data_IF_933456995035
#
_entry.id   IF_933456995035
#
_cell.length_a   1.000
_cell.length_b   1.000
_cell.length_c   1.000
_cell.angle_alpha   90.00
_cell.angle_beta   90.00
_cell.angle_gamma   90.00
#
_symmetry.space_group_name_H-M   'P 1'
#
loop_
_entity.id
_entity.type
_entity.pdbx_description
1 polymer ?
#
# COMPACT_ATOMS: atom_id res chain seq x y z
N UNK A 1 20.42 11.31 4.63
CA UNK A 1 19.48 10.43 3.77
C UNK A 1 18.46 9.94 5.10
N UNK A 2 17.45 10.76 4.87
CA UNK A 2 16.50 10.50 6.13
C UNK A 2 15.83 9.29 6.45
N UNK A 3 16.23 8.83 7.43
CA UNK A 3 15.54 7.64 7.96
C UNK A 3 15.02 7.56 9.70
N UNK A 4 14.55 6.44 9.64
CA UNK A 4 13.41 5.93 11.20
C UNK A 4 14.99 5.23 12.21
N UNK A 5 15.03 5.66 13.32
CA UNK A 5 16.05 4.73 14.23
C UNK A 5 14.87 4.31 15.48
N UNK A 6 15.27 3.41 16.40
CA UNK A 6 14.75 2.52 17.36
C UNK A 6 15.18 3.81 18.67
N UNK A 7 14.32 4.08 19.48
CA UNK A 7 14.45 5.16 20.77
C UNK A 7 15.23 4.17 21.74
N UNK A 8 16.62 4.33 21.86
CA UNK A 8 17.94 3.47 23.02
C UNK A 8 18.17 4.59 23.47
N UNK A 9 18.70 3.76 24.95
CA UNK A 9 20.09 4.64 25.78
C UNK A 9 20.77 5.98 25.03
N UNK A 10 21.20 5.32 23.66
CA UNK A 10 22.39 5.96 23.19
C UNK A 10 21.96 7.43 22.80
N UNK A 11 20.40 7.35 22.44
CA UNK A 11 20.02 8.87 21.43
C UNK A 11 18.88 9.41 22.28
N UNK A 12 18.30 8.85 23.62
CA UNK A 12 17.37 9.79 24.41
C UNK A 12 17.63 10.92 25.08
N UNK A 13 19.02 11.24 25.62
CA UNK A 13 19.43 12.59 25.60
C UNK A 13 19.40 13.57 24.58
N UNK A 14 19.80 13.39 23.57
CA UNK A 14 19.58 14.33 22.43
C UNK A 14 17.78 14.47 21.71
N UNK A 15 17.43 13.33 22.03
CA UNK A 15 15.82 13.25 21.49
C UNK A 15 14.88 14.43 22.29
N UNK A 16 15.29 14.23 23.84
CA UNK A 16 14.94 14.84 25.18
C UNK A 16 14.98 16.43 24.55
N UNK A 17 15.99 16.63 24.12
CA UNK A 17 16.87 17.83 23.57
C UNK A 17 16.44 18.63 22.49
N UNK A 18 15.35 17.96 21.42
CA UNK A 18 14.87 17.90 20.57
C UNK A 18 13.81 19.78 20.94
N UNK A 19 13.93 20.77 19.78
CA UNK A 19 13.20 21.60 20.59
C UNK A 19 11.89 22.43 18.99
N UNK A 20 11.11 22.13 19.29
CA UNK A 20 9.86 22.79 18.20
C UNK A 20 10.03 24.59 18.73
N UNK A 21 9.38 24.99 17.71
CA UNK A 21 9.51 26.57 17.73
C UNK A 21 8.58 27.47 18.55
N UNK A 22 8.87 28.67 18.96
CA UNK A 22 7.70 28.82 20.32
C UNK A 22 5.66 29.17 20.08
N UNK A 23 5.68 29.40 18.73
CA UNK A 23 4.54 28.86 18.09
C UNK A 23 4.14 27.90 17.66
N UNK A 24 4.60 26.63 17.87
CA UNK A 24 4.24 25.37 17.98
C UNK A 24 4.33 24.64 19.48
N UNK A 25 4.49 25.00 20.64
CA UNK A 25 5.03 24.59 22.17
C UNK A 25 3.44 24.21 22.57
N UNK A 26 2.35 25.26 21.90
CA UNK A 26 1.17 24.65 22.47
C UNK A 26 0.69 23.63 21.74
N UNK A 27 0.91 23.01 20.75
CA UNK A 27 0.29 22.09 19.73
C UNK A 27 0.44 20.65 20.48
N UNK A 28 2.14 20.46 20.53
CA UNK A 28 3.15 19.28 20.31
C UNK A 28 3.49 19.05 22.14
N UNK A 29 2.99 17.64 22.89
CA UNK A 29 3.45 17.17 24.02
C UNK A 29 5.34 17.09 24.00
N UNK A 30 6.22 17.51 25.01
CA UNK A 30 7.47 17.09 25.07
C UNK A 30 7.59 15.46 24.37
N UNK A 31 8.76 15.48 23.84
CA UNK A 31 9.18 14.27 23.54
C UNK A 31 9.62 13.32 25.07
N UNK A 32 9.46 14.11 26.29
CA UNK A 32 10.36 12.90 26.86
C UNK A 32 8.90 12.75 27.98
N UNK A 33 7.18 13.54 27.56
CA UNK A 33 6.04 12.94 27.89
C UNK A 33 5.83 12.39 26.46
N UNK A 34 5.97 11.90 25.85
CA UNK A 34 5.50 11.43 24.76
C UNK A 34 6.10 9.60 24.78
N UNK A 35 7.71 9.93 25.45
CA UNK A 35 7.78 8.62 25.52
C UNK A 35 8.08 7.98 27.02
N UNK A 36 7.47 8.42 27.68
CA UNK A 36 6.09 8.13 29.40
C UNK A 36 5.45 7.95 28.94
N UNK A 37 4.68 7.69 28.02
CA UNK A 37 3.58 7.08 27.37
C UNK A 37 3.94 5.88 26.70
N UNK A 38 4.69 5.58 25.76
CA UNK A 38 5.31 4.66 24.69
C UNK A 38 5.83 3.89 25.84
N UNK A 39 6.36 3.91 26.92
CA UNK A 39 6.65 3.40 28.09
C UNK A 39 4.94 2.61 28.36
N UNK A 40 4.63 3.26 28.72
CA UNK A 40 2.98 2.29 29.79
C UNK A 40 2.49 1.63 28.48
N UNK A 41 2.06 2.25 27.06
CA UNK A 41 1.81 1.57 25.74
C UNK A 41 2.18 0.99 25.20
N UNK A 42 3.13 0.04 25.66
CA UNK A 42 4.42 -0.45 25.02
C UNK A 42 4.42 -1.43 23.79
N UNK A 43 3.19 -2.27 23.83
CA UNK A 43 2.40 -2.81 23.04
C UNK A 43 2.11 -2.12 21.71
N UNK A 44 1.52 -1.04 22.17
CA UNK A 44 0.74 -0.36 21.04
C UNK A 44 1.73 0.98 20.28
N UNK A 45 2.28 1.33 21.44
CA UNK A 45 3.64 2.85 20.77
C UNK A 45 4.59 2.56 20.10
N UNK A 46 5.03 3.29 19.00
CA UNK A 46 6.04 2.59 18.09
C UNK A 46 6.52 4.11 18.04
N UNK A 47 7.71 4.50 18.85
CA UNK A 47 8.55 5.67 19.40
C UNK A 47 9.69 5.34 17.97
N UNK A 48 10.59 6.66 17.33
CA UNK A 48 11.33 6.62 16.84
C UNK A 48 11.71 7.77 16.43
N UNK A 49 13.33 7.51 16.37
CA UNK A 49 14.37 8.72 16.18
C UNK A 49 14.26 9.34 14.51
N UNK A 50 14.23 10.50 14.34
CA UNK A 50 14.17 10.55 12.81
C UNK A 50 15.78 11.47 12.73
N UNK A 51 16.34 10.79 11.90
CA UNK A 51 17.65 11.53 11.61
C UNK A 51 18.01 12.04 10.19
N UNK A 52 18.42 12.80 9.81
CA UNK A 52 19.19 12.91 8.09
C UNK A 52 20.81 12.85 8.02
N UNK A 53 20.96 11.24 7.36
CA UNK A 53 22.02 11.26 8.01
C UNK A 53 22.36 11.05 9.55
N UNK A 54 23.59 11.86 9.98
CA UNK A 54 24.10 11.13 11.04
C UNK A 54 22.86 12.68 12.30
N UNK A 55 22.45 13.51 11.72
CA UNK A 55 22.09 14.06 12.71
C UNK A 55 20.43 14.37 12.68
N UNK A 56 20.36 14.31 14.19
CA UNK A 56 19.02 14.19 14.88
C UNK A 56 18.13 15.08 14.41
N UNK A 57 17.05 15.26 13.35
CA UNK A 57 16.13 16.01 13.16
C UNK A 57 14.90 16.29 14.03
N UNK A 58 14.24 15.18 14.43
CA UNK A 58 13.30 14.99 14.67
C UNK A 58 12.54 13.62 15.53
N UNK A 59 11.35 13.86 15.99
CA UNK A 59 10.84 12.58 16.81
C UNK A 59 9.22 12.28 16.12
N UNK A 60 8.79 10.93 15.74
CA UNK A 60 7.90 10.52 15.48
C UNK A 60 7.29 8.72 16.11
N UNK A 61 6.26 9.35 16.17
CA UNK A 61 5.47 8.12 17.32
C UNK A 61 4.42 7.73 16.37
N UNK A 62 4.33 6.79 15.73
CA UNK A 62 3.08 6.07 15.66
C UNK A 62 2.45 4.76 16.75
N UNK A 63 0.70 4.36 16.41
CA UNK A 63 0.24 3.62 17.15
C UNK A 63 -0.94 3.18 17.16
N UNK A 64 -1.14 2.05 17.61
CA UNK A 64 -2.47 1.53 17.60
C UNK A 64 -3.50 2.00 18.42
N UNK A 65 -4.41 2.80 18.44
CA UNK A 65 -5.67 2.81 18.94
C UNK A 65 -6.57 2.31 19.79
N UNK A 66 -6.14 1.73 20.61
CA UNK A 66 -7.15 0.13 21.08
C UNK A 66 -8.85 0.74 21.01
N UNK A 67 -9.67 1.40 21.28
CA UNK A 67 -10.80 2.49 21.63
C UNK A 67 -11.17 2.35 20.37
N UNK A 68 -10.77 2.59 19.13
CA UNK A 68 -11.21 2.88 18.20
C UNK A 68 -10.66 1.68 16.97
N UNK A 69 -9.80 0.81 17.08
CA UNK A 69 -9.22 -0.30 16.30
C UNK A 69 -8.57 0.13 15.25
N UNK A 70 -8.19 1.38 15.36
CA UNK A 70 -7.12 1.63 14.33
C UNK A 70 -5.39 2.40 14.50
N UNK A 71 -4.47 2.32 13.55
CA UNK A 71 -3.71 2.92 13.56
C UNK A 71 -3.39 4.22 13.53
N UNK A 72 -2.58 5.11 14.16
CA UNK A 72 -2.59 6.57 14.17
C UNK A 72 -1.05 7.12 14.22
N UNK A 73 -0.98 8.17 13.67
CA UNK A 73 -0.05 9.55 14.13
C UNK A 73 0.03 10.07 15.80
N UNK A 74 0.51 9.67 16.26
CA UNK A 74 0.58 10.07 17.95
C UNK A 74 1.02 10.86 17.73
N UNK A 75 2.39 11.22 18.00
CA UNK A 75 3.22 12.54 17.78
C UNK A 75 4.06 12.42 16.76
N UNK A 76 3.78 13.76 16.53
CA UNK A 76 5.66 14.46 15.60
C UNK A 76 5.88 15.65 15.82
N UNK A 77 7.00 15.80 15.71
CA UNK A 77 7.73 17.04 15.40
C UNK A 77 9.30 17.20 14.82
N UNK A 78 9.64 17.90 14.01
CA UNK A 78 10.88 18.27 13.55
C UNK A 78 11.40 19.66 14.37
N UNK A 79 12.92 19.32 14.28
CA UNK A 79 13.71 20.04 15.28
C UNK A 79 13.58 21.79 14.87
N UNK A 80 13.02 22.98 15.21
CA UNK A 80 12.81 24.29 14.62
C UNK A 80 14.40 24.67 13.47
N UNK A 81 15.23 24.11 14.04
CA UNK A 81 16.53 24.28 12.80
C UNK A 81 16.55 23.26 11.70
N UNK A 82 15.74 22.77 11.63
CA UNK A 82 15.72 21.79 10.36
C UNK A 82 14.06 21.71 9.65
N UNK A 83 12.99 22.88 10.17
CA UNK A 83 12.29 22.68 9.31
C UNK A 83 11.98 23.09 7.96
N UNK A 84 11.10 22.91 6.91
CA UNK A 84 11.32 24.06 6.06
C UNK A 84 12.35 22.98 4.59
N UNK A 85 13.03 22.01 4.87
CA UNK A 85 14.16 21.43 4.21
C UNK A 85 13.40 19.88 3.58
N UNK A 86 12.46 19.76 4.12
CA UNK A 86 11.17 18.26 3.50
C UNK A 86 11.76 17.35 4.26
N UNK A 87 11.91 17.13 5.22
CA UNK A 87 12.25 16.31 6.03
C UNK A 87 11.02 15.51 7.07
N UNK A 88 9.99 16.33 7.85
CA UNK A 88 9.15 16.40 8.13
C UNK A 88 8.50 15.57 6.77
N UNK A 89 8.32 15.54 5.38
CA UNK A 89 7.46 14.60 4.75
C UNK A 89 7.74 13.60 4.58
N UNK A 90 9.49 13.31 4.38
CA UNK A 90 10.15 12.29 4.16
C UNK A 90 10.28 11.32 5.62
N UNK A 91 10.16 11.98 6.96
CA UNK A 91 9.58 11.03 7.65
C UNK A 91 8.31 10.43 7.80
N UNK A 92 7.27 11.47 7.81
CA UNK A 92 5.79 10.82 7.47
C UNK A 92 5.87 9.38 6.82
N UNK A 93 6.46 9.68 6.02
CA UNK A 93 6.18 8.86 5.13
C UNK A 93 6.68 7.34 5.04
N UNK A 94 7.89 7.60 5.79
CA UNK A 94 8.91 6.70 6.67
C UNK A 94 7.36 5.79 7.67
N UNK A 95 7.10 6.83 8.38
CA UNK A 95 6.00 5.92 9.80
C UNK A 95 4.97 5.86 9.10
N UNK A 96 4.66 6.00 7.94
CA UNK A 96 3.27 5.12 7.16
C UNK A 96 3.69 4.21 6.75
N UNK A 97 4.95 3.90 5.91
CA UNK A 97 5.02 2.36 5.53
C UNK A 97 5.80 1.78 6.43
N UNK A 98 6.45 1.98 7.65
CA UNK A 98 6.41 0.77 8.69
C UNK A 98 5.15 0.21 9.27
N UNK A 99 4.04 1.10 9.48
CA UNK A 99 3.08 0.69 10.04
C UNK A 99 1.91 -0.42 8.38
N UNK A 100 2.27 0.12 7.15
CA UNK A 100 2.18 -0.75 6.39
C UNK A 100 2.55 -2.08 6.19
N UNK A 101 3.67 -2.23 6.23
CA UNK A 101 4.55 -2.93 6.06
C UNK A 101 4.41 -4.28 7.18
N UNK A 102 4.18 -3.18 8.25
CA UNK A 102 4.09 -4.36 10.00
C UNK A 102 2.48 -4.74 9.60
N UNK A 103 1.87 -3.87 10.14
CA UNK A 103 0.42 -4.60 10.47
C UNK A 103 -0.79 -4.89 9.03
N UNK A 104 0.14 -4.16 7.98
CA UNK A 104 -0.91 -3.72 6.91
C UNK A 104 -2.24 -3.29 6.64
N UNK A 105 -2.52 -2.22 8.04
CA UNK A 105 -3.96 -1.77 7.97
C UNK A 105 -4.64 -1.27 6.57
N UNK A 106 -6.11 -1.30 6.51
CA UNK A 106 -7.02 -0.26 5.67
C UNK A 106 -6.52 0.98 5.73
N UNK A 107 -6.24 1.64 6.76
CA UNK A 107 -6.11 3.20 7.01
C UNK A 107 -5.02 3.85 8.00
N UNK A 108 -5.26 4.28 7.66
CA UNK A 108 -4.11 5.18 9.24
C UNK A 108 -4.78 6.80 9.11
N UNK A 109 -5.06 7.07 10.98
CA UNK A 109 -5.87 8.54 11.28
C UNK A 109 -4.35 9.58 11.95
N UNK A 110 -4.61 10.74 11.96
CA UNK A 110 -4.61 11.25 13.04
C UNK A 110 -5.34 12.82 13.45
N UNK A 111 -5.02 13.38 14.02
CA UNK A 111 -5.82 14.82 15.11
C UNK A 111 -5.00 16.27 14.12
N UNK A 112 -5.50 16.72 13.53
CA UNK A 112 -4.77 18.33 13.74
C UNK A 112 -5.68 19.24 14.45
N UNK A 113 -4.32 19.63 15.47
CA UNK A 113 -5.57 20.72 16.09
C UNK A 113 -6.20 21.89 14.93
N UNK A 114 -6.94 22.97 15.08
CA UNK A 114 -7.76 24.05 14.74
C UNK A 114 -6.59 25.12 14.42
N UNK A 115 -6.34 25.69 12.80
CA UNK A 115 -5.65 26.43 12.97
C UNK A 115 -4.20 25.78 12.60
N UNK A 116 -4.10 24.82 12.67
CA UNK A 116 -2.03 24.50 12.52
C UNK A 116 -2.37 24.18 10.98
N UNK A 117 -2.32 24.75 10.37
CA UNK A 117 -2.38 24.50 9.08
C UNK A 117 -1.17 23.87 8.31
N UNK A 118 0.42 24.00 8.79
CA UNK A 118 1.30 23.49 8.72
C UNK A 118 1.31 21.92 9.05
N UNK A 119 0.94 21.64 9.74
CA UNK A 119 0.41 20.24 10.40
C UNK A 119 -0.44 19.52 8.82
N UNK A 120 -1.84 20.52 9.07
CA UNK A 120 -2.75 20.15 7.87
C UNK A 120 -1.81 19.90 6.38
N UNK A 121 -1.55 20.76 6.26
CA UNK A 121 -0.91 20.78 4.30
C UNK A 121 0.74 19.43 4.51
N UNK A 122 0.95 19.62 5.25
CA UNK A 122 1.89 18.28 5.49
C UNK A 122 1.33 16.94 5.66
N UNK A 123 0.36 16.52 6.11
CA UNK A 123 -0.59 15.57 6.24
C UNK A 123 -1.26 15.38 4.84
N UNK A 124 -1.84 16.29 4.66
CA UNK A 124 -2.49 16.43 2.83
C UNK A 124 -1.58 15.97 1.89
N UNK A 125 -0.21 16.64 2.40
CA UNK A 125 0.78 16.36 0.87
C UNK A 125 0.82 14.69 0.82
N UNK A 126 0.77 13.85 2.00
CA UNK A 126 1.06 12.78 2.10
C UNK A 126 -0.38 11.63 1.62
N UNK A 127 -1.54 12.17 1.21
CA UNK A 127 -2.49 11.84 0.69
C UNK A 127 -3.73 11.44 2.28
N UNK A 128 -3.29 12.53 3.67
CA UNK A 128 -4.36 12.42 4.46
C UNK A 128 -5.35 13.25 3.58
N UNK A 129 -6.57 13.04 4.43
CA UNK A 129 -7.84 13.11 3.77
C UNK A 129 -8.81 13.50 5.36
N UNK A 130 -9.35 14.75 4.83
CA UNK A 130 -10.06 15.51 6.49
C UNK A 130 -11.49 14.55 6.31
N UNK A 131 -11.91 14.00 7.29
CA UNK A 131 -13.05 12.90 7.52
C UNK A 131 -14.43 14.03 8.24
N UNK A 132 -14.02 14.67 8.50
CA UNK A 132 -14.74 16.06 8.86
C UNK A 132 -15.56 15.75 10.29
N UNK A 133 -14.93 14.97 11.21
CA UNK A 133 -15.32 14.65 12.27
C UNK A 133 -14.12 15.78 13.36
N UNK A 134 -14.47 16.15 14.42
CA UNK A 134 -13.94 16.85 15.57
C UNK A 134 -13.82 15.84 16.81
N UNK A 135 -12.49 15.31 17.16
CA UNK A 135 -12.21 14.91 18.42
C UNK A 135 -11.46 15.47 19.17
N UNK A 136 -11.79 15.56 20.41
CA UNK A 136 -11.26 16.45 21.64
C UNK A 136 -10.54 17.31 21.05
N UNK A 137 -11.07 18.18 20.35
CA UNK A 137 -11.52 19.32 19.80
C UNK A 137 -9.67 19.60 18.31
N UNK A 138 -9.76 18.21 17.98
CA UNK A 138 -8.58 18.32 16.83
C UNK A 138 -9.30 17.88 16.05
N UNK A 139 -9.44 18.07 14.43
CA UNK A 139 -9.65 17.41 13.34
C UNK A 139 -9.51 16.51 12.56
N UNK A 140 -10.14 15.32 12.88
CA UNK A 140 -9.24 14.04 11.67
C UNK A 140 -9.43 13.78 10.58
N UNK A 141 -8.01 13.16 10.34
CA UNK A 141 -7.73 12.97 9.49
C UNK A 141 -7.46 11.75 9.01
N UNK A 142 -7.69 11.31 7.47
CA UNK A 142 -7.85 9.72 7.30
C UNK A 142 -6.71 9.76 6.55
N UNK A 143 -5.85 8.85 6.15
CA UNK A 143 -5.34 8.14 4.92
C UNK A 143 -5.82 6.48 4.64
N UNK A 144 -6.22 6.47 3.70
CA UNK A 144 -6.73 5.08 3.30
C UNK A 144 -5.36 4.67 2.47
N UNK A 145 -5.36 3.58 2.55
CA UNK A 145 -4.44 2.35 1.43
C UNK A 145 -5.12 2.24 0.31
N UNK A 146 -5.21 2.15 -0.64
CA UNK A 146 -5.52 1.68 -1.69
C UNK A 146 -5.21 0.47 -1.96
N UNK A 147 -6.05 -0.63 -1.93
CA UNK A 147 -6.03 -1.93 -2.39
C UNK A 147 -6.09 -2.24 -3.78
N UNK A 148 -5.07 -2.75 -4.38
CA UNK A 148 -5.04 -3.15 -5.23
C UNK A 148 -5.74 -4.56 -5.99
N UNK A 149 -6.27 -4.80 -7.01
CA UNK A 149 -6.72 -5.76 -7.80
C UNK A 149 -5.48 -5.94 -8.98
N UNK A 150 -5.62 -7.33 -9.26
CA UNK A 150 -4.20 -7.61 -10.29
C UNK A 150 -4.82 -8.11 -11.33
N UNK A 151 -4.32 -7.61 -13.06
CA UNK A 151 -5.28 -8.00 -14.04
C UNK A 151 -4.09 -7.99 -15.22
N UNK A 152 -4.04 -9.95 -15.74
CA UNK A 152 -3.05 -10.00 -16.85
C UNK A 152 -3.30 -10.11 -18.00
N UNK A 153 -2.61 -9.57 -19.18
CA UNK A 153 -2.71 -9.45 -20.45
C UNK A 153 -1.22 -9.65 -21.02
N UNK A 154 -1.72 -10.25 -22.28
CA UNK A 154 -0.12 -10.52 -22.98
C UNK A 154 -0.13 -9.31 -24.03
N UNK A 155 -1.43 -8.34 -24.18
CA UNK A 155 -0.97 -7.62 -24.66
C UNK A 155 -1.22 -6.09 -24.35
N UNK A 156 -0.24 -5.23 -24.44
CA UNK A 156 -0.46 -3.87 -24.35
C UNK A 156 -1.70 -2.99 -24.47
N UNK A 157 -2.26 -2.54 -23.23
CA UNK A 157 -3.86 -2.02 -23.94
C UNK A 157 -3.60 -0.56 -22.81
N UNK A 158 -4.35 0.20 -23.08
CA UNK A 158 -4.14 1.92 -22.99
C UNK A 158 -5.59 1.44 -21.47
N UNK A 159 -6.31 0.53 -21.62
CA UNK A 159 -7.85 0.49 -21.37
C UNK A 159 -8.18 -1.17 -21.16
N UNK A 160 -8.90 -1.85 -20.46
CA UNK A 160 -9.89 -3.13 -20.34
C UNK A 160 -10.65 -2.23 -20.13
N UNK A 161 -11.30 -3.26 -21.51
CA UNK A 161 -12.81 -3.20 -21.69
C UNK A 161 -13.82 -4.17 -21.50
N UNK A 162 -15.20 -4.60 -20.63
CA UNK A 162 -15.40 -5.40 -20.46
C UNK A 162 -15.72 -6.43 -21.90
N UNK A 163 -15.36 -7.75 -21.74
CA UNK A 163 -15.68 -9.22 -22.66
C UNK A 163 -16.26 -9.91 -21.62
N UNK A 164 -16.53 -11.02 -22.59
CA UNK A 164 -17.21 -12.02 -21.88
C UNK A 164 -15.92 -13.15 -22.17
N UNK A 165 -15.03 -13.74 -20.78
CA UNK A 165 -14.18 -14.59 -20.99
C UNK A 165 -15.24 -15.98 -21.01
N UNK A 166 -13.79 -17.03 -21.39
CA UNK A 166 -14.33 -18.21 -22.17
C UNK A 166 -13.89 -19.15 -21.17
N UNK A 167 -14.84 -20.28 -20.43
CA UNK A 167 -14.40 -21.33 -19.51
C UNK A 167 -15.27 -22.46 -19.85
N UNK A 168 -13.96 -23.55 -20.28
CA UNK A 168 -15.46 -24.59 -20.35
C UNK A 168 -15.84 -25.69 -19.14
N UNK A 169 -15.36 -25.66 -18.02
CA UNK A 169 -15.41 -25.93 -16.49
C UNK A 169 -16.45 -25.50 -16.20
N UNK A 170 -17.14 -23.84 -16.76
CA UNK A 170 -17.91 -22.85 -15.58
C UNK A 170 -18.29 -21.96 -16.37
N UNK A 171 -19.18 -22.37 -17.47
CA UNK A 171 -20.13 -21.71 -18.11
C UNK A 171 -21.14 -19.99 -17.78
N UNK A 172 -21.62 -20.68 -16.54
CA UNK A 172 -22.22 -19.40 -15.80
C UNK A 172 -21.67 -18.30 -15.19
N UNK A 173 -20.41 -18.81 -14.87
CA UNK A 173 -19.13 -17.93 -14.23
C UNK A 173 -18.21 -16.05 -15.23
N UNK A 174 -19.02 -17.14 -16.93
CA UNK A 174 -18.19 -15.94 -17.74
C UNK A 174 -19.30 -14.88 -17.98
N UNK A 175 -19.50 -13.76 -17.20
CA UNK A 175 -19.82 -13.00 -17.48
C UNK A 175 -19.26 -11.39 -18.10
N UNK A 176 -19.89 -11.13 -18.89
CA UNK A 176 -19.09 -10.34 -19.96
C UNK A 176 -18.67 -8.84 -18.91
N UNK A 177 -17.42 -9.02 -18.70
CA UNK A 177 -16.84 -8.05 -17.55
C UNK A 177 -15.08 -7.98 -17.91
N UNK A 178 -14.66 -6.78 -16.87
CA UNK A 178 -13.28 -7.20 -16.52
C UNK A 178 -12.91 -7.84 -15.15
N UNK A 179 -12.21 -8.33 -15.44
CA UNK A 179 -11.97 -9.58 -14.63
C UNK A 179 -10.43 -9.31 -13.99
N UNK A 180 -10.21 -9.74 -12.91
CA UNK A 180 -9.16 -9.05 -11.80
C UNK A 180 -8.99 -9.72 -10.59
N UNK A 181 -8.36 -9.60 -9.63
CA UNK A 181 -7.83 -10.53 -8.62
C UNK A 181 -6.65 -10.34 -7.48
N UNK A 182 -7.10 -10.62 -6.12
CA UNK A 182 -6.13 -10.16 -5.44
C UNK A 182 -4.71 -10.67 -5.89
N UNK A 183 -4.72 -12.12 -6.24
CA UNK A 183 -3.55 -12.84 -6.14
C UNK A 183 -2.63 -12.26 -7.42
N UNK A 184 -1.83 -12.00 -7.24
CA UNK A 184 -0.68 -11.47 -8.31
C UNK A 184 -0.44 -12.43 -9.10
N UNK A 185 0.29 -14.09 -8.62
CA UNK A 185 0.66 -14.39 -9.42
C UNK A 185 -0.16 -14.84 -10.44
N UNK A 186 -1.64 -15.38 -9.90
CA UNK A 186 -2.74 -15.72 -10.87
C UNK A 186 -2.74 -14.74 -11.77
N UNK A 187 -2.58 -13.80 -11.72
CA UNK A 187 -2.86 -12.69 -12.69
C UNK A 187 -1.42 -12.63 -13.57
N UNK A 188 -0.08 -12.68 -13.32
CA UNK A 188 0.63 -12.94 -13.86
C UNK A 188 0.29 -14.47 -15.24
N UNK A 189 0.26 -15.34 -14.55
CA UNK A 189 -0.06 -15.98 -15.46
C UNK A 189 -0.93 -16.18 -16.45
N UNK A 190 -1.77 -15.22 -16.22
CA UNK A 190 -2.68 -14.56 -17.70
C UNK A 190 -1.84 -13.59 -18.38
N UNK A 191 -0.97 -13.39 -18.02
CA UNK A 191 -0.06 -11.97 -18.70
C UNK A 191 1.29 -13.13 -19.67
N UNK A 192 1.10 -13.99 -19.74
CA UNK A 192 2.10 -14.83 -20.24
C UNK A 192 1.57 -14.98 -21.40
N UNK A 193 0.69 -14.77 -22.20
CA UNK A 193 -0.10 -15.59 -23.24
C UNK A 193 -0.11 -17.18 -23.42
N UNK A 194 -0.50 -17.28 -24.42
CA UNK A 194 -0.76 -18.82 -25.13
C UNK A 194 -0.61 -18.66 -26.55
N UNK A 195 0.40 -19.38 -27.09
CA UNK A 195 1.31 -19.83 -28.47
C UNK A 195 0.07 -21.13 -28.45
N UNK A 196 -0.45 -21.29 -29.13
CA UNK A 196 -1.83 -23.00 -30.12
C UNK A 196 -0.41 -23.36 -30.75
N UNK A 197 0.07 -24.71 -30.24
CA UNK A 197 0.21 -25.53 -30.99
C UNK A 197 -0.41 -27.08 -31.78
N UNK A 198 -1.80 -26.76 -31.05
CA UNK A 198 -2.65 -27.64 -31.82
C UNK A 198 -4.48 -26.64 -31.84
N UNK A 199 -5.02 -27.16 -32.44
CA UNK A 199 -6.64 -26.83 -32.53
C UNK A 199 -7.09 -26.73 -30.55
N UNK A 200 -6.99 -28.10 -30.26
CA UNK A 200 -7.59 -27.94 -28.80
C UNK A 200 -6.19 -27.36 -27.62
N UNK A 201 -6.04 -26.53 -27.90
CA UNK A 201 -5.11 -25.79 -27.32
C UNK A 201 -5.65 -25.44 -25.72
N UNK A 202 -5.57 -25.39 -24.48
CA UNK A 202 -5.88 -25.40 -23.01
C UNK A 202 -5.06 -24.61 -22.12
N UNK A 203 -5.68 -23.88 -21.55
CA UNK A 203 -4.78 -23.20 -20.60
C UNK A 203 -5.56 -23.62 -18.98
N UNK A 204 -5.22 -24.27 -18.33
CA UNK A 204 -6.17 -23.97 -16.71
C UNK A 204 -5.08 -23.53 -15.69
N UNK A 205 -6.37 -22.89 -14.60
CA UNK A 205 -5.16 -22.31 -13.68
C UNK A 205 -5.97 -23.53 -12.58
N UNK A 206 -4.25 -23.89 -12.05
CA UNK A 206 -4.47 -24.33 -11.06
C UNK A 206 -4.02 -23.57 -9.43
N UNK A 207 -5.00 -23.39 -8.85
CA UNK A 207 -4.82 -22.16 -7.48
C UNK A 207 -4.50 -23.47 -6.29
N UNK A 208 -4.68 -24.63 -6.34
CA UNK A 208 -4.48 -25.16 -5.50
C UNK A 208 -2.75 -25.88 -4.76
N UNK A 209 -2.52 -25.64 -6.49
CA UNK A 209 -0.63 -26.32 -6.64
C UNK A 209 0.03 -24.91 -6.77
N UNK A 210 -0.33 -24.03 -6.14
CA UNK A 210 0.49 -22.78 -5.81
C UNK A 210 0.40 -21.52 -7.51
N UNK A 211 -0.89 -21.43 -7.39
CA UNK A 211 -1.27 -20.62 -8.55
C UNK A 211 -0.24 -20.82 -9.56
N UNK A 212 -0.03 -21.92 -10.21
CA UNK A 212 0.49 -22.17 -11.89
C UNK A 212 -0.77 -22.31 -12.76
N UNK A 213 -0.12 -22.00 -13.67
CA UNK A 213 -1.00 -22.35 -15.15
C UNK A 213 -0.51 -23.33 -15.72
N UNK A 214 -1.13 -24.33 -16.18
CA UNK A 214 -0.90 -25.48 -17.24
C UNK A 214 -1.39 -25.21 -18.10
N UNK A 215 -0.36 -25.53 -19.55
CA UNK A 215 -0.66 -25.08 -20.92
C UNK A 215 -0.59 -27.00 -21.80
N UNK A 216 -1.65 -26.94 -22.14
CA UNK A 216 -2.30 -28.50 -22.49
C UNK A 216 -2.33 -27.85 -24.34
N UNK A 217 -1.26 -28.98 -24.99
CA UNK A 217 -1.58 -28.47 -26.71
C UNK A 217 -0.44 -26.89 -27.20
N UNK A 218 -0.28 -25.55 -25.95
CA UNK A 218 -0.02 -24.66 -26.09
C UNK A 218 1.56 -24.70 -24.61
N UNK A 219 2.07 -23.38 -25.15
CA UNK A 219 2.72 -22.52 -24.20
C UNK A 219 2.84 -21.40 -24.06
N UNK A 220 3.90 -20.67 -23.03
CA UNK A 220 3.82 -19.43 -23.12
C UNK A 220 4.34 -18.97 -24.20
N UNK A 221 4.21 -17.01 -23.93
CA UNK A 221 5.11 -16.57 -25.30
C UNK A 221 6.53 -16.30 -25.16
N UNK A 222 7.48 -17.17 -25.17
CA UNK A 222 8.58 -17.45 -24.88
C UNK A 222 9.53 -16.16 -25.42
N UNK A 223 10.61 -15.65 -24.76
CA UNK A 223 11.11 -14.66 -24.89
C UNK A 223 10.14 -13.45 -25.11
N UNK A 224 9.11 -13.30 -25.27
CA UNK A 224 8.23 -11.97 -25.09
C UNK A 224 7.64 -11.20 -23.64
N UNK A 225 6.91 -10.79 -24.17
CA UNK A 225 6.09 -9.40 -22.86
C UNK A 225 4.81 -9.51 -22.75
N UNK A 226 4.74 -9.74 -21.52
CA UNK A 226 3.19 -9.83 -20.77
C UNK A 226 2.82 -7.86 -19.89
N UNK A 227 2.30 -8.01 -19.86
CA UNK A 227 1.45 -6.65 -18.99
C UNK A 227 0.66 -7.07 -17.78
N UNK A 228 1.04 -6.86 -16.35
CA UNK A 228 0.27 -6.52 -15.59
C UNK A 228 -0.12 -5.37 -15.20
N UNK A 229 -1.58 -5.34 -14.92
CA UNK A 229 -2.24 -4.07 -14.92
C UNK A 229 -2.69 -4.23 -13.23
N UNK A 230 -2.35 -2.57 -12.11
CA UNK A 230 -2.89 -2.72 -10.90
C UNK A 230 -4.18 -1.71 -10.86
N UNK A 231 -5.22 -2.22 -10.82
CA UNK A 231 -6.88 -2.23 -10.74
C UNK A 231 -7.14 -1.58 -9.71
N UNK A 232 -7.74 -0.14 -9.06
CA UNK A 232 -8.38 0.27 -8.18
C UNK A 232 -9.60 -0.70 -7.88
N UNK A 233 -9.41 -1.69 -6.53
CA UNK A 233 -10.50 -2.21 -5.69
C UNK A 233 -12.08 -2.09 -5.78
N UNK A 234 -11.69 -0.83 -5.46
CA UNK A 234 -13.33 -0.25 -5.42
C UNK A 234 -13.93 -0.08 -6.45
N UNK A 235 -13.47 0.06 -7.78
CA UNK A 235 -14.41 0.02 -9.23
C UNK A 235 -14.87 -1.34 -8.91
N UNK A 236 -14.64 -2.61 -8.25
CA UNK A 236 -14.94 -4.08 -8.60
C UNK A 236 -16.13 -4.76 -7.56
N UNK A 237 -16.65 -5.32 -7.92
CA UNK A 237 -17.19 -5.83 -6.86
C UNK A 237 -17.16 -8.00 -6.98
N UNK A 238 -16.37 -8.38 -5.84
CA UNK A 238 -16.36 -9.52 -5.72
C UNK A 238 -17.59 -10.17 -6.45
N UNK A 239 -16.85 -11.54 -7.21
CA UNK A 239 -17.78 -12.62 -7.94
C UNK A 239 -17.86 -13.62 -7.24
N UNK A 240 -16.72 -14.20 -7.35
CA UNK A 240 -16.46 -15.66 -6.71
C UNK A 240 -14.67 -16.22 -6.47
N UNK A 241 -14.63 -16.99 -5.06
CA UNK A 241 -12.99 -17.12 -5.19
C UNK A 241 -12.38 -15.70 -5.07
N UNK A 242 -11.09 -16.23 -6.19
CA UNK A 242 -10.04 -14.99 -6.14
C UNK A 242 -10.87 -13.74 -6.96
N UNK A 243 -11.99 -14.40 -7.89
CA UNK A 243 -12.13 -13.35 -8.92
C UNK A 243 -13.05 -12.24 -8.28
N UNK A 244 -12.74 -11.15 -9.58
CA UNK A 244 -13.58 -9.61 -8.91
C UNK A 244 -13.56 -9.37 -10.44
N UNK A 245 -14.72 -9.02 -10.62
CA UNK A 245 -15.63 -8.24 -12.15
C UNK A 245 -15.76 -6.63 -11.87
N UNK A 246 -15.78 -6.22 -12.80
CA UNK A 246 -16.42 -4.99 -12.95
C UNK A 246 -16.80 -4.78 -14.72
N UNK A 247 -18.45 -4.05 -14.42
CA UNK A 247 -19.29 -4.14 -15.52
C UNK A 247 -18.68 -2.79 -16.39
N UNK A 248 -17.68 -1.88 -15.89
CA UNK A 248 -17.20 -0.62 -17.06
C UNK A 248 -15.78 -1.06 -17.50
N UNK A 249 -15.67 0.18 -18.10
CA UNK A 249 -14.22 0.40 -18.89
C UNK A 249 -13.55 1.08 -17.99
N UNK A 250 -12.45 0.24 -17.66
CA UNK A 250 -11.15 0.11 -16.43
C UNK A 250 -9.85 1.20 -17.60
N UNK A 251 -9.46 1.94 -16.83
CA UNK A 251 -8.39 2.94 -16.86
C UNK A 251 -7.55 2.16 -15.84
N UNK A 252 -6.56 1.32 -15.94
CA UNK A 252 -5.72 0.82 -14.99
C UNK A 252 -4.44 2.03 -14.79
N UNK A 253 -4.46 2.26 -12.59
CA UNK A 253 -3.59 3.05 -11.96
C UNK A 253 -2.13 2.75 -12.41
N UNK A 254 -1.57 1.20 -12.96
CA UNK A 254 -0.32 1.33 -13.11
C UNK A 254 0.06 -0.01 -13.88
N UNK A 255 0.48 -0.03 -15.04
CA UNK A 255 0.43 -1.07 -16.05
C UNK A 255 2.61 -1.46 -15.60
N UNK A 256 2.64 -2.77 -15.17
CA UNK A 256 4.01 -3.06 -15.11
C UNK A 256 3.97 -4.07 -16.38
N UNK A 257 5.17 -4.12 -16.87
CA UNK A 257 5.14 -4.47 -18.02
C UNK A 257 6.74 -5.71 -17.65
N UNK A 258 6.33 -7.06 -18.11
CA UNK A 258 7.14 -8.03 -17.32
C UNK A 258 7.85 -8.87 -18.58
N UNK A 259 9.09 -9.48 -18.70
CA UNK A 259 9.75 -10.87 -19.49
C UNK A 259 8.65 -12.19 -19.32
N UNK A 260 8.18 -12.77 -20.19
CA UNK A 260 7.51 -14.20 -19.72
C UNK A 260 8.57 -14.67 -19.16
N UNK A 261 9.69 -14.63 -19.70
CA UNK A 261 11.24 -15.99 -19.18
C UNK A 261 10.98 -15.74 -17.41
N UNK A 262 11.25 -15.03 -17.01
CA UNK A 262 11.28 -14.26 -15.93
C UNK A 262 10.41 -15.29 -14.57
N UNK A 263 8.68 -15.48 -15.26
CA UNK A 263 7.79 -16.49 -14.68
C UNK A 263 7.50 -17.37 -15.56
N UNK A 264 8.25 -18.31 -15.70
CA UNK A 264 7.96 -19.90 -16.27
C UNK A 264 8.09 -20.66 -15.09
N UNK A 265 8.28 -20.30 -13.55
CA UNK A 265 8.63 -21.39 -12.99
C UNK A 265 7.03 -21.06 -12.64
N UNK A 266 5.84 -20.80 -13.15
CA UNK A 266 4.54 -20.31 -13.03
C UNK A 266 3.50 -21.56 -13.79
N UNK A 267 4.93 -21.69 -14.95
CA UNK A 267 4.08 -22.94 -15.68
C UNK A 267 4.14 -24.00 -15.90
N UNK A 268 2.99 -24.89 -16.39
CA UNK A 268 3.64 -26.50 -16.08
C UNK A 268 2.72 -26.41 -17.71
N UNK A 269 4.10 -27.12 -18.58
CA UNK A 269 3.52 -27.96 -19.92
C UNK A 269 3.16 -29.55 -20.01
N UNK A 270 2.07 -29.60 -20.22
CA UNK A 270 1.35 -31.13 -20.74
C UNK A 270 1.16 -31.33 -22.14
N UNK A 271 1.96 -31.97 -22.28
CA UNK A 271 2.67 -32.45 -23.92
C UNK A 271 1.60 -33.55 -24.66
#
# INVERSE_FOLDING_TARGET
MVHLEQVTQDNIDELIGLAVRKDQESFVSTVAESLAQAYVYSDNAYPFAVYEDEALVGFIMMGYYEVKHYYTLWKFLIDHRYQNKGYGRKALELGIEFIKDKFNPPDIYTGVAPGNNIAKNLYCSVGFEETGLIECGMEELRLTFKEYLYHGSPLKLDKLIPNRAYDTGFEEGCQCAVYATENRNMAICFSLGCIKEKDNAERTMMPEYGDKMIFKNCHPNYGGKGYLYLLDKKKFTHALGSQWVCYEEIVPEKIIEINVDDYLHLCEIDC
#
